data_IF_387954621971
#
_entry.id   IF_387954621971
#
_cell.length_a   1.000
_cell.length_b   1.000
_cell.length_c   1.000
_cell.angle_alpha   90.00
_cell.angle_beta   90.00
_cell.angle_gamma   90.00
#
_symmetry.space_group_name_H-M   'P 1'
#
loop_
_entity.id
_entity.type
_entity.pdbx_description
1 polymer ?
#
# COMPACT_ATOMS: atom_id res chain seq x y z
N UNK A 1 6.61 15.51 -58.21
CA UNK A 1 7.41 16.32 -56.89
C UNK A 1 6.61 16.16 -55.79
N UNK A 2 4.70 16.72 -55.70
CA UNK A 2 4.41 16.94 -54.82
C UNK A 2 4.14 15.45 -53.46
N UNK A 3 4.71 14.10 -53.83
CA UNK A 3 3.75 12.77 -53.36
C UNK A 3 4.80 12.37 -52.59
N UNK A 4 6.36 12.61 -53.22
CA UNK A 4 7.81 12.44 -52.25
C UNK A 4 7.61 13.36 -51.48
N UNK A 5 7.25 14.45 -50.97
CA UNK A 5 7.15 15.13 -50.05
C UNK A 5 5.86 14.41 -48.72
N UNK A 6 4.70 13.99 -49.24
CA UNK A 6 4.04 13.77 -47.94
C UNK A 6 4.61 12.14 -47.27
N UNK A 7 5.49 11.27 -48.40
CA UNK A 7 5.88 10.15 -47.50
C UNK A 7 7.14 10.30 -46.75
N UNK A 8 7.99 11.37 -47.06
CA UNK A 8 8.97 11.80 -45.98
C UNK A 8 8.43 12.53 -44.75
N UNK A 9 7.54 13.63 -44.86
CA UNK A 9 6.80 13.50 -43.79
C UNK A 9 6.12 12.88 -42.80
N UNK A 10 5.02 11.52 -43.54
CA UNK A 10 4.82 10.22 -42.79
C UNK A 10 5.97 9.82 -41.93
N UNK A 11 7.08 9.84 -42.61
CA UNK A 11 8.43 9.15 -42.15
C UNK A 11 8.64 9.79 -40.81
N UNK A 12 9.15 10.98 -40.93
CA UNK A 12 9.41 11.97 -40.05
C UNK A 12 8.72 12.01 -38.70
N UNK A 13 7.39 11.82 -38.93
CA UNK A 13 6.28 11.19 -37.47
C UNK A 13 6.17 10.39 -37.10
N UNK A 14 7.16 8.97 -37.43
CA UNK A 14 7.39 7.90 -36.78
C UNK A 14 7.74 7.56 -36.30
N UNK A 15 9.29 8.95 -35.89
CA UNK A 15 10.24 8.49 -35.14
C UNK A 15 10.11 9.33 -33.70
N UNK A 16 8.98 10.35 -33.55
CA UNK A 16 8.83 10.36 -32.21
C UNK A 16 8.04 9.71 -31.04
N UNK A 17 7.78 8.65 -31.15
CA UNK A 17 6.33 7.56 -30.57
C UNK A 17 8.39 6.79 -30.26
N UNK A 18 8.76 7.39 -29.33
CA UNK A 18 9.90 7.00 -28.23
C UNK A 18 9.08 6.38 -27.14
N UNK A 19 8.54 5.15 -27.25
CA UNK A 19 8.07 4.48 -25.81
C UNK A 19 9.18 4.84 -24.24
N UNK A 20 8.91 6.19 -23.67
CA UNK A 20 9.90 6.74 -22.71
C UNK A 20 10.23 5.36 -22.00
N UNK A 21 11.08 5.12 -21.82
CA UNK A 21 12.06 4.48 -20.95
C UNK A 21 11.17 4.89 -19.45
N UNK A 22 10.43 3.38 -18.59
CA UNK A 22 9.65 3.78 -17.62
C UNK A 22 11.16 3.68 -16.32
N UNK A 23 11.55 4.57 -15.76
CA UNK A 23 11.96 5.58 -15.06
C UNK A 23 11.59 5.09 -13.34
N UNK A 24 12.51 3.74 -13.37
CA UNK A 24 11.88 2.73 -12.75
C UNK A 24 12.43 3.11 -11.22
N UNK A 25 13.31 4.97 -10.85
CA UNK A 25 13.20 5.29 -9.66
C UNK A 25 11.90 5.49 -8.99
N UNK A 26 11.15 6.34 -9.93
CA UNK A 26 9.82 7.02 -10.02
C UNK A 26 8.86 5.49 -9.64
N UNK A 27 8.67 4.64 -10.09
CA UNK A 27 8.16 2.94 -9.78
C UNK A 27 8.03 2.80 -8.36
N UNK A 28 9.80 2.85 -8.12
CA UNK A 28 10.42 2.31 -6.73
C UNK A 28 9.41 3.09 -5.77
N UNK A 29 9.76 4.16 -5.94
CA UNK A 29 9.16 5.72 -5.05
C UNK A 29 7.59 5.38 -4.60
N UNK A 30 7.02 5.04 -6.16
CA UNK A 30 4.73 5.15 -5.85
C UNK A 30 5.00 3.70 -4.94
N UNK A 31 5.99 2.53 -5.09
CA UNK A 31 5.64 0.81 -5.02
C UNK A 31 6.03 1.54 -3.19
N UNK A 32 6.72 1.95 -2.84
CA UNK A 32 7.23 2.07 -1.14
C UNK A 32 5.82 3.33 -0.61
N UNK A 33 6.03 3.95 -1.45
CA UNK A 33 4.52 4.41 -0.63
C UNK A 33 3.47 3.88 -0.77
N UNK A 34 2.89 2.73 -1.68
CA UNK A 34 2.55 1.81 -1.55
C UNK A 34 2.02 1.29 -0.93
N UNK A 35 3.47 0.78 -0.27
CA UNK A 35 3.44 -0.46 0.76
C UNK A 35 3.09 0.34 2.45
N UNK A 36 4.00 1.61 2.39
CA UNK A 36 3.31 2.79 3.47
C UNK A 36 2.18 2.67 3.51
N UNK A 37 1.32 2.83 2.84
CA UNK A 37 -0.17 3.13 2.81
C UNK A 37 -0.83 1.87 3.48
N UNK A 38 -0.61 0.85 2.67
CA UNK A 38 -0.89 -0.20 3.29
C UNK A 38 -0.72 -1.21 4.24
N UNK A 39 0.54 -0.47 4.91
CA UNK A 39 1.01 -1.22 6.26
C UNK A 39 0.13 -0.37 7.15
N UNK A 40 -0.10 0.90 6.55
CA UNK A 40 -1.00 1.84 7.66
C UNK A 40 -2.97 1.54 7.98
N UNK A 41 -3.06 1.11 6.58
CA UNK A 41 -4.47 -0.05 6.63
C UNK A 41 -4.67 -0.69 7.86
N UNK A 42 -3.62 -2.08 7.66
CA UNK A 42 -3.68 -2.83 8.79
C UNK A 42 -2.82 -3.05 10.38
N UNK A 43 -1.98 -1.66 10.55
CA UNK A 43 -1.29 -1.42 11.68
C UNK A 43 -1.12 -0.22 12.25
N UNK A 44 -1.88 0.22 11.95
CA UNK A 44 -2.02 2.03 12.33
C UNK A 44 -3.74 2.08 12.93
N UNK A 45 -3.84 2.03 14.19
CA UNK A 45 -5.47 1.91 14.78
C UNK A 45 -6.40 3.05 14.62
N UNK A 46 -6.01 4.27 14.15
CA UNK A 46 -6.93 5.14 13.80
C UNK A 46 -7.18 5.01 12.19
N UNK A 47 -6.61 4.21 11.47
CA UNK A 47 -6.59 3.78 10.11
C UNK A 47 -7.67 2.35 9.52
N UNK A 48 -7.11 1.45 10.77
CA UNK A 48 -7.71 0.14 10.64
C UNK A 48 -9.35 0.19 11.40
N UNK A 49 -9.42 1.37 12.38
CA UNK A 49 -11.12 1.58 12.53
C UNK A 49 -11.81 1.96 11.52
N UNK A 50 -11.19 2.50 10.53
CA UNK A 50 -12.09 3.47 9.40
C UNK A 50 -11.84 4.93 9.66
N UNK A 51 -11.52 5.70 10.85
CA UNK A 51 -12.25 6.88 10.63
C UNK A 51 -11.17 7.41 9.68
N UNK A 52 -10.86 7.27 8.66
CA UNK A 52 -10.32 7.79 7.42
C UNK A 52 -10.57 7.64 6.10
N UNK A 53 -11.26 8.26 4.95
CA UNK A 53 -11.29 7.38 3.52
C UNK A 53 -9.73 7.07 3.29
N UNK A 54 -9.57 6.15 3.16
CA UNK A 54 -8.01 5.46 3.04
C UNK A 54 -7.89 5.64 1.42
N UNK A 55 -8.81 4.70 1.23
CA UNK A 55 -9.06 4.40 -0.50
C UNK A 55 -8.95 6.15 -1.30
N UNK A 56 -9.67 7.10 -0.43
CA UNK A 56 -9.61 8.41 -0.94
C UNK A 56 -7.91 9.02 -0.84
N UNK A 57 -7.75 8.89 0.33
CA UNK A 57 -5.73 8.96 0.54
C UNK A 57 -4.74 8.71 -0.56
N UNK A 58 -5.17 7.63 -1.08
CA UNK A 58 -3.96 6.85 -2.21
C UNK A 58 -4.40 7.25 -3.24
N UNK A 59 -5.45 7.69 -3.35
CA UNK A 59 -5.41 8.17 -5.20
C UNK A 59 -5.95 9.77 -5.15
N UNK A 60 -5.76 10.59 -4.22
CA UNK A 60 -5.59 12.00 -4.41
C UNK A 60 -3.91 11.87 -3.89
N UNK A 61 -3.64 11.51 -3.81
CA UNK A 61 -1.71 11.28 -3.57
C UNK A 61 -1.27 10.82 -4.61
N UNK A 62 -1.82 9.50 -5.52
CA UNK A 62 -0.97 9.30 -7.08
C UNK A 62 -0.06 10.08 -7.67
N UNK A 63 -0.85 10.79 -8.39
CA UNK A 63 0.03 12.21 -9.02
C UNK A 63 1.13 12.76 -8.37
N UNK A 64 0.94 13.02 -7.34
CA UNK A 64 2.08 13.75 -6.53
C UNK A 64 3.01 12.82 -6.30
N UNK A 65 2.91 11.71 -6.35
CA UNK A 65 3.57 10.57 -5.50
C UNK A 65 4.34 10.33 -6.60
N UNK A 66 3.80 9.94 -8.13
CA UNK A 66 4.20 9.84 -8.91
C UNK A 66 5.38 10.38 -9.76
N UNK A 67 5.15 11.60 -9.41
CA UNK A 67 5.83 12.52 -10.21
C UNK A 67 7.10 13.12 -9.35
N UNK A 68 7.57 12.43 -7.97
CA UNK A 68 8.69 12.31 -7.31
C UNK A 68 9.93 12.25 -8.18
N UNK A 69 11.03 13.12 -8.13
CA UNK A 69 12.03 12.67 -8.99
C UNK A 69 13.22 12.43 -7.21
N UNK A 70 13.30 12.41 -5.94
CA UNK A 70 14.24 11.43 -5.30
C UNK A 70 13.59 11.04 -3.68
N UNK A 71 14.13 10.39 -3.19
CA UNK A 71 14.25 9.43 -2.36
C UNK A 71 14.01 10.68 -1.04
N UNK A 72 14.13 11.91 -1.11
CA UNK A 72 13.95 12.75 -0.28
C UNK A 72 12.60 13.03 0.07
N UNK A 73 12.12 13.52 -1.57
CA UNK A 73 10.77 14.10 -1.59
C UNK A 73 9.52 12.95 -1.01
N UNK A 74 10.01 11.55 -1.52
CA UNK A 74 9.17 10.70 -1.03
C UNK A 74 8.99 10.62 0.35
N UNK A 75 10.03 10.54 1.08
CA UNK A 75 10.32 10.52 2.66
C UNK A 75 9.82 11.56 3.28
N UNK A 76 9.63 12.79 2.90
CA UNK A 76 8.92 14.24 2.96
C UNK A 76 7.07 13.98 3.12
N UNK A 77 6.74 13.36 1.89
CA UNK A 77 5.58 12.46 1.42
C UNK A 77 4.85 11.49 2.87
N UNK A 78 6.02 10.76 2.50
CA UNK A 78 5.56 9.77 3.84
C UNK A 78 5.44 10.25 5.31
N UNK A 79 6.31 10.85 5.58
CA UNK A 79 6.13 11.99 7.00
C UNK A 79 4.99 12.59 7.14
N UNK A 80 4.63 13.25 6.22
CA UNK A 80 3.20 13.96 6.22
C UNK A 80 1.94 13.00 6.33
N UNK A 81 2.37 11.96 5.87
CA UNK A 81 1.08 10.67 5.70
C UNK A 81 1.23 10.19 7.11
N UNK A 82 1.95 9.62 7.69
CA UNK A 82 2.42 9.39 9.28
C UNK A 82 1.95 10.30 9.89
N UNK A 83 2.10 11.81 9.85
CA UNK A 83 1.57 12.52 10.86
C UNK A 83 -0.30 12.61 10.63
N UNK A 84 -0.32 12.73 9.04
CA UNK A 84 -2.03 12.70 9.32
C UNK A 84 -2.80 11.79 9.72
N UNK A 85 -2.50 10.22 10.23
CA UNK A 85 -2.79 9.48 10.62
C UNK A 85 -2.73 9.48 12.22
N UNK A 86 -2.21 10.49 12.93
CA UNK A 86 -1.81 10.48 14.31
C UNK A 86 -0.79 9.58 14.81
N UNK A 87 -0.80 9.95 16.12
CA UNK A 87 -0.11 8.53 16.94
C UNK A 87 -0.55 7.63 17.59
N UNK A 88 0.38 6.60 17.93
CA UNK A 88 0.20 5.34 18.16
C UNK A 88 0.50 5.12 19.73
N UNK A 89 -0.59 4.66 20.53
CA UNK A 89 -0.10 4.45 21.85
C UNK A 89 0.91 3.28 22.27
N UNK A 90 1.35 3.33 22.88
CA UNK A 90 3.18 2.43 23.07
C UNK A 90 1.70 1.22 23.72
N UNK A 91 2.07 -0.01 23.51
CA UNK A 91 1.61 -1.32 23.68
C UNK A 91 2.44 -1.79 25.02
N UNK A 92 1.83 -2.03 26.08
CA UNK A 92 2.44 -2.45 27.26
C UNK A 92 1.83 -3.94 27.45
N UNK A 93 1.08 -4.27 26.39
CA UNK A 93 0.91 -5.78 26.28
C UNK A 93 1.97 -6.31 25.42
N UNK A 94 1.85 -7.99 25.99
CA UNK A 94 2.94 -9.01 25.39
C UNK A 94 2.26 -9.12 23.16
N UNK A 95 3.09 -8.88 22.76
CA UNK A 95 2.22 -8.71 21.29
C UNK A 95 1.59 -10.31 21.20
N UNK A 96 0.57 -10.36 20.53
CA UNK A 96 0.26 -11.91 20.31
C UNK A 96 0.65 -12.36 19.38
N UNK A 97 1.01 -13.66 20.27
CA UNK A 97 2.03 -14.47 18.83
C UNK A 97 0.69 -15.56 18.19
N UNK A 98 1.09 -15.09 17.04
CA UNK A 98 0.56 -15.72 15.51
C UNK A 98 1.24 -17.28 15.52
N UNK A 99 0.72 -18.67 14.94
CA UNK A 99 1.37 -19.15 13.98
C UNK A 99 2.22 -18.95 13.04
N UNK A 100 3.40 -19.87 12.89
CA UNK A 100 4.51 -19.27 11.95
C UNK A 100 3.84 -19.29 10.14
N UNK A 101 2.70 -20.65 9.88
CA UNK A 101 1.65 -20.32 8.98
C UNK A 101 1.32 -19.03 8.44
N UNK A 102 1.12 -18.48 9.12
CA UNK A 102 0.16 -16.85 9.46
C UNK A 102 1.14 -15.79 9.21
N UNK A 103 3.17 -15.89 9.63
CA UNK A 103 3.52 -14.91 9.43
C UNK A 103 4.54 -14.97 7.81
N UNK A 104 4.09 -16.40 7.04
CA UNK A 104 5.01 -16.95 5.88
C UNK A 104 4.56 -15.83 4.86
N UNK A 105 3.62 -15.05 4.97
CA UNK A 105 3.37 -14.40 3.42
C UNK A 105 3.77 -12.62 4.09
N UNK A 106 4.13 -12.57 5.30
CA UNK A 106 4.05 -11.67 5.96
C UNK A 106 5.45 -10.80 5.72
N UNK A 107 6.19 -10.35 4.67
CA UNK A 107 7.97 -9.77 4.65
C UNK A 107 7.15 -8.15 5.26
N UNK A 108 7.58 -7.73 6.31
CA UNK A 108 7.77 -6.69 7.19
C UNK A 108 9.59 -5.92 6.66
N UNK A 109 10.34 -7.11 6.24
CA UNK A 109 12.00 -6.35 5.93
C UNK A 109 12.28 -5.00 5.53
N UNK A 110 11.20 -4.55 4.81
CA UNK A 110 11.23 -3.70 3.88
C UNK A 110 11.20 -2.02 4.79
N UNK A 111 10.48 -2.23 5.70
CA UNK A 111 10.21 -1.37 7.30
C UNK A 111 11.89 -1.23 7.83
N UNK A 112 12.61 -1.72 7.30
CA UNK A 112 14.26 -1.47 8.07
C UNK A 112 15.25 -1.36 6.77
N UNK A 113 14.53 -1.16 5.55
CA UNK A 113 15.19 -0.72 4.24
C UNK A 113 15.50 1.15 4.45
N UNK A 114 16.48 1.36 4.84
CA UNK A 114 17.14 2.86 4.65
C UNK A 114 17.73 3.13 3.43
N UNK A 115 17.57 2.46 2.36
CA UNK A 115 18.21 2.87 1.32
C UNK A 115 17.03 3.34 0.42
N UNK A 116 15.69 3.29 0.73
CA UNK A 116 14.13 3.98 0.47
C UNK A 116 14.07 4.76 1.36
N UNK A 117 13.49 4.06 2.62
CA UNK A 117 13.28 4.58 3.95
C UNK A 117 14.41 5.96 4.37
N UNK A 118 14.07 7.13 4.62
CA UNK A 118 14.83 7.75 5.83
C UNK A 118 15.03 6.83 7.11
N UNK A 119 16.17 7.04 7.78
CA UNK A 119 16.08 6.40 9.08
C UNK A 119 15.07 6.66 9.91
N UNK A 120 14.32 8.06 10.17
CA UNK A 120 13.50 8.65 11.05
C UNK A 120 12.13 7.77 10.57
N UNK A 121 11.61 7.57 9.11
CA UNK A 121 10.47 6.83 8.81
C UNK A 121 10.21 5.58 9.07
N UNK A 122 11.34 5.29 8.69
CA UNK A 122 11.89 3.45 8.88
C UNK A 122 11.24 3.13 10.85
N UNK A 123 12.10 4.21 11.23
CA UNK A 123 11.41 3.93 13.11
C UNK A 123 10.29 4.42 13.56
N UNK A 124 9.46 5.21 12.77
CA UNK A 124 8.31 5.21 13.34
C UNK A 124 7.34 3.85 12.44
N UNK A 125 7.69 3.80 11.23
CA UNK A 125 6.75 2.07 11.01
C UNK A 125 6.91 0.96 12.08
N UNK A 126 8.61 0.68 12.37
CA UNK A 126 8.84 -0.25 13.53
C UNK A 126 8.18 0.16 14.71
N UNK A 127 8.54 1.19 15.07
CA UNK A 127 7.42 1.53 16.11
C UNK A 127 5.85 1.25 16.13
N UNK A 128 5.41 1.60 14.86
CA UNK A 128 3.86 1.18 14.55
C UNK A 128 3.66 -0.30 14.64
N UNK A 129 4.54 -0.92 13.81
CA UNK A 129 4.48 -2.70 13.71
C UNK A 129 4.35 -2.89 15.28
N UNK A 130 5.54 -2.85 16.32
CA UNK A 130 6.04 -3.00 17.29
C UNK A 130 4.73 -3.01 18.44
N UNK A 131 4.01 -1.68 18.39
CA UNK A 131 3.13 -1.14 19.51
C UNK A 131 1.91 -1.66 18.60
N UNK A 132 1.39 -2.37 17.82
CA UNK A 132 0.35 -2.70 16.86
C UNK A 132 -0.43 -3.50 18.22
N UNK A 133 -1.98 -3.03 18.38
CA UNK A 133 -2.76 -3.56 19.10
C UNK A 133 -4.14 -4.11 18.13
N UNK A 134 -4.42 -5.76 18.40
CA UNK A 134 -5.43 -6.06 17.62
C UNK A 134 -6.95 -4.81 17.67
N UNK A 135 -7.31 -4.50 16.76
CA UNK A 135 -8.50 -3.35 17.02
C UNK A 135 -9.54 -3.92 15.93
N UNK A 136 -10.57 -3.60 16.39
CA UNK A 136 -11.98 -4.41 14.96
C UNK A 136 -11.39 -3.51 13.71
N UNK A 137 -11.09 -4.15 12.59
CA UNK A 137 -10.36 -3.91 11.45
C UNK A 137 -11.61 -3.99 10.72
N UNK A 138 -12.04 -2.55 9.93
CA UNK A 138 -13.20 -2.41 8.92
C UNK A 138 -12.74 -3.38 8.00
N UNK A 139 -11.82 -3.02 7.58
CA UNK A 139 -10.94 -4.16 6.13
C UNK A 139 -10.95 -5.01 6.07
N UNK A 140 -10.96 -5.79 7.64
CA UNK A 140 -10.39 -7.25 7.51
C UNK A 140 -11.28 -7.61 8.72
N UNK A 141 -12.13 -8.84 8.20
CA UNK A 141 -12.81 -9.48 9.05
C UNK A 141 -12.77 -11.18 9.24
N UNK A 142 -13.70 -11.93 10.45
CA UNK A 142 -13.28 -13.13 9.78
C UNK A 142 -14.65 -13.44 9.66
N UNK A 143 -14.41 -14.93 8.70
CA UNK A 143 -15.95 -15.18 8.31
C UNK A 143 -16.24 -15.93 9.36
N UNK A 144 -16.94 -16.45 10.04
CA UNK A 144 -18.05 -17.53 10.97
C UNK A 144 -17.36 -18.45 11.01
N UNK A 145 -16.86 -19.12 11.75
CA UNK A 145 -16.86 -20.75 11.91
C UNK A 145 -15.84 -21.54 10.45
N UNK A 146 -15.27 -20.97 10.09
CA UNK A 146 -14.14 -21.06 8.87
C UNK A 146 -12.94 -20.64 9.22
N UNK A 147 -13.20 -19.49 9.77
CA UNK A 147 -11.83 -18.66 10.48
C UNK A 147 -10.78 -18.05 9.30
N UNK A 148 -11.37 -17.70 8.22
CA UNK A 148 -10.84 -17.09 6.68
C UNK A 148 -11.27 -15.96 6.68
N UNK A 149 -10.20 -14.48 6.24
CA UNK A 149 -10.29 -13.48 6.36
C UNK A 149 -10.91 -12.93 4.98
N UNK A 150 -12.08 -12.01 5.53
CA UNK A 150 -13.39 -11.88 4.94
C UNK A 150 -13.20 -9.86 4.45
N UNK A 151 -13.32 -9.27 3.15
CA UNK A 151 -12.54 -7.90 2.93
C UNK A 151 -13.91 -7.30 2.70
N UNK A 152 -14.56 -7.17 3.82
CA UNK A 152 -16.37 -6.62 3.60
C UNK A 152 -16.59 -5.71 2.84
N UNK A 153 -15.21 -4.50 3.59
CA UNK A 153 -15.29 -3.07 2.97
C UNK A 153 -14.37 -2.64 1.77
N UNK A 154 -13.56 -3.78 1.18
CA UNK A 154 -13.00 -3.16 -0.17
C UNK A 154 -13.98 -3.00 -1.18
N UNK A 155 -14.67 -1.80 -1.48
CA UNK A 155 -14.98 -1.59 -3.35
C UNK A 155 -13.97 -2.13 -4.25
N UNK A 156 -14.18 -3.22 -4.27
CA UNK A 156 -13.47 -3.96 -5.71
C UNK A 156 -14.57 -3.33 -6.53
N UNK A 157 -13.54 -1.79 -7.44
CA UNK A 157 -14.39 -1.01 -8.17
C UNK A 157 -14.43 -1.75 -9.62
N UNK A 158 -15.91 -1.96 -9.82
CA UNK A 158 -16.30 -2.30 -10.78
C UNK A 158 -16.99 -0.43 -11.66
N UNK A 159 -16.66 0.48 -11.15
CA UNK A 159 -17.13 1.64 -11.67
C UNK A 159 -15.77 2.74 -11.23
N UNK A 160 -14.65 2.43 -11.73
CA UNK A 160 -13.59 3.08 -12.27
C UNK A 160 -13.48 3.35 -13.53
N UNK A 161 -14.76 3.76 -14.36
CA UNK A 161 -14.59 4.76 -15.70
C UNK A 161 -13.57 5.94 -15.96
N UNK A 162 -12.30 5.72 -15.69
CA UNK A 162 -11.47 6.32 -16.13
C UNK A 162 -10.04 5.75 -16.57
N UNK A 163 -9.36 5.88 -17.95
CA UNK A 163 -8.37 5.75 -18.58
C UNK A 163 -7.42 6.15 -17.94
N UNK A 164 -7.02 5.30 -16.54
CA UNK A 164 -5.97 5.01 -15.76
C UNK A 164 -5.51 3.40 -15.65
N UNK A 165 -5.27 2.75 -16.38
CA UNK A 165 -4.96 1.40 -16.40
C UNK A 165 -3.59 1.20 -14.98
N UNK A 166 -2.82 2.26 -14.94
CA UNK A 166 -1.88 2.13 -13.65
C UNK A 166 -2.23 2.34 -12.15
N UNK A 167 -3.48 3.29 -12.03
CA UNK A 167 -4.53 3.39 -10.58
C UNK A 167 -4.81 1.95 -10.10
N UNK A 168 -5.45 1.44 -11.18
CA UNK A 168 -6.00 0.67 -11.23
C UNK A 168 -5.38 -1.14 -11.09
N UNK A 169 -4.25 -0.86 -11.76
CA UNK A 169 -2.92 -1.69 -11.50
C UNK A 169 -2.27 -1.76 -10.18
N UNK A 170 -2.57 -0.57 -9.91
CA UNK A 170 -1.30 -0.34 -8.29
C UNK A 170 -2.44 -0.42 -7.14
N UNK A 171 -3.47 -0.14 -7.63
CA UNK A 171 -4.77 -0.68 -6.31
C UNK A 171 -5.06 -2.51 -5.70
N UNK A 172 -5.37 -3.12 -7.07
CA UNK A 172 -5.22 -4.24 -7.50
C UNK A 172 -4.00 -5.12 -7.20
N UNK A 173 -2.48 -4.37 -7.64
CA UNK A 173 -1.39 -5.27 -7.12
C UNK A 173 -1.24 -4.76 -5.90
N UNK A 174 -1.35 -3.70 -5.45
CA UNK A 174 -1.09 -3.39 -4.06
C UNK A 174 -2.02 -4.20 -2.71
N UNK A 175 -3.35 -4.06 -3.09
CA UNK A 175 -4.41 -4.63 -2.65
C UNK A 175 -3.97 -6.30 -3.04
N UNK A 176 -3.81 -6.84 -4.15
CA UNK A 176 -3.65 -8.18 -4.28
C UNK A 176 -2.15 -8.84 -3.46
N UNK A 177 -1.25 -7.92 -3.35
CA UNK A 177 -0.06 -8.32 -2.65
C UNK A 177 -0.65 -8.26 -1.22
N UNK A 178 -1.56 -7.51 -0.71
CA UNK A 178 -1.77 -7.31 1.07
C UNK A 178 -3.13 -8.40 0.63
N UNK A 179 -3.58 -8.46 -0.24
CA UNK A 179 -4.20 -9.87 0.52
C UNK A 179 -4.09 -11.03 0.35
N UNK A 180 -2.73 -11.27 0.02
CA UNK A 180 -2.33 -12.53 -0.08
C UNK A 180 -1.58 -12.32 1.13
N UNK A 181 -1.28 -11.22 1.44
CA UNK A 181 0.25 -10.98 2.90
C UNK A 181 -0.71 -10.97 4.58
N UNK A 182 -1.86 -10.53 4.29
CA UNK A 182 -2.48 -9.79 5.59
C UNK A 182 -3.29 -10.32 6.06
N UNK A 183 -3.83 -11.30 5.67
CA UNK A 183 -5.33 -12.18 6.04
C UNK A 183 -5.67 -12.45 7.38
N UNK A 184 -4.55 -12.83 8.37
CA UNK A 184 -4.68 -13.42 9.35
C UNK A 184 -4.20 -12.93 10.45
N UNK A 185 -3.16 -11.67 10.45
CA UNK A 185 -2.71 -11.40 11.73
C UNK A 185 -3.40 -10.10 12.31
N UNK A 186 -5.24 -9.77 12.04
CA UNK A 186 -5.60 -8.39 12.60
C UNK A 186 -6.79 -9.24 13.55
N UNK A 187 -6.75 -10.31 13.92
CA UNK A 187 -8.51 -10.80 14.66
C UNK A 187 -7.63 -11.25 15.93
N UNK A 188 -8.54 -10.46 17.35
CA UNK A 188 -8.46 -10.61 18.57
C UNK A 188 -9.28 -11.95 18.54
N UNK A 189 -8.12 -13.21 19.33
CA UNK A 189 -8.24 -14.22 19.95
C UNK A 189 -10.29 -14.23 20.92
N UNK A 190 -11.08 -14.80 20.15
CA UNK A 190 -12.18 -15.12 20.78
C UNK A 190 -11.82 -15.58 21.98
N UNK A 191 -12.14 -15.40 22.99
CA UNK A 191 -12.47 -16.66 24.62
C UNK A 191 -12.66 -18.06 24.68
N UNK A 192 -12.62 -18.83 23.43
CA UNK A 192 -12.86 -20.31 22.97
C UNK A 192 -11.92 -20.52 22.30
N UNK A 193 -10.90 -20.70 22.68
CA UNK A 193 -9.95 -21.55 22.20
C UNK A 193 -10.05 -22.38 20.72
N UNK A 194 -10.00 -22.23 19.59
CA UNK A 194 -10.22 -23.39 18.80
C UNK A 194 -9.12 -24.37 19.19
N UNK A 195 -9.59 -25.61 19.46
CA UNK A 195 -9.27 -26.89 18.86
C UNK A 195 -8.81 -27.21 17.37
N UNK A 196 -7.98 -27.87 16.90
CA UNK A 196 -7.77 -28.06 15.64
C UNK A 196 -8.95 -29.00 15.38
#
# INVERSE_FOLDING_TARGET
MRSGFVIVLLLFTCFHIAAQPLNEGKINRLAAYGKVWGFLKYYHPQVATGKFDWDATLVNNYFSVKNLNSNIELNQKISRLLDSVGYVPANRSKALDFPDSLKKNLNLAWIYDTSVLSFYNSKRLQYIYENHQPVNNVYVTRQPRVGNPVFKNEKYTKTLFYPLNHIASLHCSVTGMLLITFSHTFIKPTKNGIRF
#
